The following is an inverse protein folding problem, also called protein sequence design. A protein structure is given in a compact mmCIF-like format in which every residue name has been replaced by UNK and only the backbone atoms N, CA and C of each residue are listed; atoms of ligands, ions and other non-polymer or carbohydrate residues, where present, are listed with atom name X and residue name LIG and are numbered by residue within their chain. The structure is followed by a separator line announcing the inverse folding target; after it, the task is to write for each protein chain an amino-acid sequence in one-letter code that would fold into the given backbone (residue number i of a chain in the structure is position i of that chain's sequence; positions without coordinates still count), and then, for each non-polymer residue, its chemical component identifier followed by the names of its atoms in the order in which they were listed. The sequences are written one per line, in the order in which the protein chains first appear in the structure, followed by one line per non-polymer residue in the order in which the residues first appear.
data_IF_745698447906
#
_entry.id   IF_745698447906
#
_cell.length_a   1.000
_cell.length_b   1.000
_cell.length_c   1.000
_cell.angle_alpha   90.00
_cell.angle_beta   90.00
_cell.angle_gamma   90.00
#
_symmetry.space_group_name_H-M   'P 1'
#
loop_
_entity.id
_entity.type
_entity.pdbx_description
1 polymer ?
#
# COMPACT_ATOMS: atom_id res chain seq x y z
N UNK A 1 -5.15 15.53 -18.63
CA UNK A 1 -5.96 14.44 -18.11
C UNK A 1 -5.50 14.37 -16.78
N UNK A 2 -6.23 13.85 -15.36
CA UNK A 2 -5.82 13.46 -14.19
C UNK A 2 -6.23 12.06 -14.65
N UNK A 3 -5.05 11.10 -13.65
CA UNK A 3 -5.56 9.62 -12.91
C UNK A 3 -5.31 9.28 -11.54
N UNK A 4 -5.92 8.85 -10.96
CA UNK A 4 -5.47 8.66 -9.51
C UNK A 4 -5.50 6.99 -9.29
N UNK A 5 -4.10 6.35 -8.56
CA UNK A 5 -4.05 5.16 -8.94
C UNK A 5 -3.50 5.14 -7.00
N UNK A 6 -4.06 3.96 -6.60
CA UNK A 6 -3.79 3.72 -5.14
C UNK A 6 -3.70 1.85 -5.19
N UNK A 7 -2.70 1.73 -3.96
CA UNK A 7 -3.27 0.06 -3.70
C UNK A 7 -2.19 -0.84 -4.30
N UNK A 8 -1.44 -0.40 -5.55
CA UNK A 8 -0.68 -1.09 -6.30
C UNK A 8 -0.37 -2.30 -5.60
N UNK A 9 0.54 -2.29 -4.45
CA UNK A 9 1.01 -3.14 -3.41
C UNK A 9 2.39 -4.24 -4.28
N UNK A 10 3.13 -3.22 -4.77
CA UNK A 10 4.28 -4.30 -5.04
C UNK A 10 5.18 -4.16 -4.39
N UNK A 11 5.44 -5.87 -3.83
CA UNK A 11 5.99 -6.01 -3.10
C UNK A 11 7.40 -7.42 -3.44
N UNK A 12 8.39 -7.85 -2.90
CA UNK A 12 9.86 -8.23 -3.48
C UNK A 12 9.13 -9.60 -3.49
N UNK A 13 7.80 -9.99 -3.20
CA UNK A 13 7.88 -11.50 -3.99
C UNK A 13 7.60 -12.44 -2.86
N UNK A 14 8.34 -11.87 -1.40
CA UNK A 14 8.37 -13.10 -0.10
C UNK A 14 6.86 -12.77 0.54
N UNK A 15 6.12 -11.58 0.34
CA UNK A 15 4.51 -11.56 0.69
C UNK A 15 3.61 -11.34 -0.13
N UNK A 16 2.40 -12.10 0.11
CA UNK A 16 1.26 -11.86 -1.31
C UNK A 16 1.25 -11.93 -2.57
N UNK A 17 0.62 -11.84 -3.42
CA UNK A 17 1.07 -12.29 -4.83
C UNK A 17 1.53 -11.28 -5.74
N UNK A 18 2.12 -10.95 -6.64
CA UNK A 18 2.40 -9.95 -7.55
C UNK A 18 1.41 -9.87 -8.06
N UNK A 19 1.05 -8.84 -8.79
CA UNK A 19 0.51 -7.98 -10.29
C UNK A 19 0.93 -8.82 -11.32
N UNK A 20 0.00 -9.28 -12.07
CA UNK A 20 0.43 -10.19 -13.00
C UNK A 20 0.44 -9.02 -14.26
N UNK A 21 1.84 -9.79 -15.26
CA UNK A 21 2.44 -8.49 -15.99
C UNK A 21 1.36 -7.95 -16.73
N UNK A 22 0.18 -8.76 -16.98
CA UNK A 22 -0.74 -8.54 -18.66
C UNK A 22 -1.73 -7.20 -17.81
N UNK A 23 -1.63 -7.02 -16.53
CA UNK A 23 -2.29 -5.51 -15.65
C UNK A 23 -1.61 -4.27 -16.21
N UNK A 24 -0.43 -4.54 -16.52
CA UNK A 24 0.22 -3.14 -16.51
C UNK A 24 0.59 -2.63 -18.15
N UNK A 25 0.50 -3.90 -18.69
CA UNK A 25 0.24 -3.93 -20.60
C UNK A 25 -1.52 -3.03 -20.70
N UNK A 26 -2.24 -4.02 -20.19
CA UNK A 26 -3.79 -3.66 -20.27
C UNK A 26 -3.84 -2.20 -19.62
N UNK A 27 -3.49 -1.93 -18.93
CA UNK A 27 -3.29 -0.21 -18.11
C UNK A 27 -2.67 0.58 -19.39
N UNK A 28 -1.24 0.23 -19.71
CA UNK A 28 -1.27 1.20 -20.62
C UNK A 28 -2.13 1.40 -22.03
N UNK A 29 -2.91 0.21 -22.36
CA UNK A 29 -3.49 0.56 -23.41
C UNK A 29 -4.87 0.93 -23.18
N UNK A 30 -5.53 1.26 -21.86
CA UNK A 30 -6.20 1.57 -21.74
C UNK A 30 -6.43 3.11 -21.08
N UNK A 31 -4.88 3.46 -20.83
CA UNK A 31 -4.53 5.12 -20.58
C UNK A 31 -4.55 5.31 -22.34
N UNK A 32 -4.13 5.10 -22.78
CA UNK A 32 -4.16 5.51 -24.69
C UNK A 32 -5.48 5.55 -25.19
N UNK A 33 -6.23 4.69 -24.55
CA UNK A 33 -7.50 4.87 -25.31
C UNK A 33 -8.43 5.64 -24.15
N UNK A 34 -8.28 6.15 -22.54
CA UNK A 34 -8.73 7.10 -22.31
C UNK A 34 -8.30 8.71 -22.90
N UNK A 35 -6.85 8.43 -22.95
CA UNK A 35 -6.36 9.82 -23.91
C UNK A 35 -7.05 10.56 -25.09
N UNK A 36 -7.32 9.24 -25.70
CA UNK A 36 -8.02 9.35 -27.36
C UNK A 36 -9.49 10.22 -27.01
N UNK A 37 -9.97 9.57 -25.84
CA UNK A 37 -11.65 10.04 -25.74
C UNK A 37 -11.12 11.53 -24.78
N UNK A 38 -10.29 11.54 -23.58
CA UNK A 38 -10.21 12.74 -23.31
C UNK A 38 -9.80 14.00 -24.30
N UNK A 39 -9.47 13.43 -25.32
CA UNK A 39 -8.94 14.39 -26.76
C UNK A 39 -10.45 15.06 -27.06
N UNK A 40 -12.07 14.63 -26.97
CA UNK A 40 -12.96 15.43 -27.12
C UNK A 40 -13.69 15.83 -26.79
N UNK A 41 -14.19 17.23 -27.46
CA UNK A 41 -14.87 18.13 -26.62
C UNK A 41 -16.03 18.25 -26.70
N UNK A 42 -16.80 18.91 -25.74
CA UNK A 42 -18.36 18.79 -25.52
C UNK A 42 -19.10 19.18 -26.97
N UNK A 43 -17.94 19.95 -27.83
CA UNK A 43 -18.88 20.63 -29.28
C UNK A 43 -18.28 19.98 -30.42
N UNK A 44 -18.11 18.34 -29.73
CA UNK A 44 -17.80 17.18 -30.56
C UNK A 44 -16.64 17.29 -31.59
N UNK A 45 -16.03 18.34 -31.27
CA UNK A 45 -14.21 18.70 -31.75
C UNK A 45 -13.14 17.62 -31.13
N UNK A 46 -12.61 16.75 -31.88
CA UNK A 46 -11.38 16.09 -31.40
C UNK A 46 -10.28 17.57 -31.17
N UNK A 47 -9.78 17.73 -29.92
CA UNK A 47 -8.57 18.53 -29.93
C UNK A 47 -8.11 17.32 -29.12
N UNK A 48 -6.24 16.55 -29.70
CA UNK A 48 -5.42 15.68 -28.74
C UNK A 48 -4.76 16.66 -27.72
N UNK A 49 -5.07 15.80 -26.40
CA UNK A 49 -4.80 16.37 -24.90
C UNK A 49 -3.10 16.09 -25.42
N UNK A 50 -2.60 17.15 -24.82
CA UNK A 50 -0.89 17.16 -24.51
C UNK A 50 -0.32 16.46 -23.37
N UNK A 51 -1.32 15.85 -22.43
CA UNK A 51 -0.68 15.27 -21.30
C UNK A 51 -1.82 14.69 -20.49
N UNK A 52 -0.85 13.70 -19.68
CA UNK A 52 -1.45 13.08 -18.47
C UNK A 52 -1.17 13.07 -17.16
N UNK A 53 -1.99 13.11 -16.21
CA UNK A 53 -0.90 13.54 -14.64
C UNK A 53 -1.81 12.24 -13.94
N UNK A 54 -0.68 11.65 -13.45
CA UNK A 54 -1.20 10.34 -12.53
C UNK A 54 -0.39 10.66 -11.31
N UNK A 55 -1.64 10.61 -10.20
CA UNK A 55 -0.92 10.48 -9.04
C UNK A 55 -1.16 9.09 -8.33
N UNK A 56 -0.27 8.74 -8.30
CA UNK A 56 0.03 7.20 -6.79
C UNK A 56 -0.16 7.88 -5.78
N UNK A 57 -1.05 7.30 -5.23
CA UNK A 57 -1.96 7.52 -3.95
C UNK A 57 -1.83 6.80 -2.58
N UNK A 58 -0.44 6.57 -2.59
CA UNK A 58 0.07 5.62 -1.35
C UNK A 58 -0.25 4.14 -1.52
N UNK A 59 0.75 3.37 -0.64
CA UNK A 59 0.71 2.03 -0.99
C UNK A 59 0.73 1.40 -2.44
N UNK A 60 1.86 1.89 -2.91
CA UNK A 60 2.32 1.54 -4.15
C UNK A 60 3.35 0.37 -3.62
N UNK A 61 4.42 0.64 -3.63
CA UNK A 61 5.35 0.18 -2.96
C UNK A 61 5.24 -0.79 -1.58
N UNK A 62 5.19 -1.91 -1.06
CA UNK A 62 5.14 -2.71 -0.05
C UNK A 62 6.00 -3.23 0.56
N UNK A 63 6.85 -2.28 1.17
CA UNK A 63 8.08 -2.20 1.55
C UNK A 63 7.86 -2.96 3.20
N UNK A 64 6.69 -2.63 4.12
CA UNK A 64 6.30 -3.05 5.55
C UNK A 64 6.13 -4.72 5.57
N UNK A 65 5.65 -5.19 4.36
CA UNK A 65 4.89 -6.53 4.34
C UNK A 65 6.56 -7.64 3.71
N UNK A 66 7.19 -6.79 3.51
CA UNK A 66 8.54 -7.72 3.28
C UNK A 66 9.03 -8.83 4.32
N UNK A 67 9.12 -10.04 3.81
CA UNK A 67 9.48 -10.86 4.80
C UNK A 67 11.39 -10.88 5.08
N UNK A 68 11.74 -9.96 4.34
CA UNK A 68 13.43 -9.78 4.35
C UNK A 68 13.37 -8.81 5.69
N UNK A 69 12.38 -8.16 6.38
CA UNK A 69 12.23 -7.39 7.89
C UNK A 69 13.05 -8.90 8.69
N UNK A 70 12.45 -9.88 8.32
CA UNK A 70 12.41 -10.91 9.26
C UNK A 70 13.71 -11.91 9.64
N UNK A 71 14.39 -11.89 8.87
CA UNK A 71 15.94 -12.29 8.88
C UNK A 71 17.07 -12.38 10.12
N UNK A 72 16.92 -11.89 10.97
CA UNK A 72 16.84 -11.20 12.49
C UNK A 72 15.95 -11.71 13.47
N UNK A 73 16.89 -12.24 14.82
CA UNK A 73 15.85 -12.59 15.82
C UNK A 73 15.38 -11.13 16.86
N UNK A 74 14.42 -11.34 17.19
CA UNK A 74 14.73 -10.07 18.83
C UNK A 74 15.51 -10.02 19.95
N UNK A 75 16.49 -9.22 19.95
CA UNK A 75 17.46 -9.60 20.74
C UNK A 75 18.94 -9.37 20.20
N UNK A 76 19.07 -9.92 18.68
CA UNK A 76 20.19 -9.93 17.94
C UNK A 76 20.42 -8.51 17.95
N UNK A 77 21.77 -8.59 18.25
CA UNK A 77 22.69 -7.10 17.72
C UNK A 77 22.49 -6.39 16.75
N UNK A 78 22.03 -7.37 15.61
CA UNK A 78 21.49 -6.64 14.32
C UNK A 78 19.98 -6.36 13.90
N UNK A 79 19.15 -6.45 14.83
CA UNK A 79 17.93 -6.53 14.87
C UNK A 79 17.62 -5.29 14.83
N UNK A 80 16.29 -5.45 12.85
CA UNK A 80 16.25 -4.63 12.74
C UNK A 80 15.03 -4.62 12.20
N UNK A 81 14.11 -3.64 12.21
CA UNK A 81 12.42 -3.54 11.55
C UNK A 81 12.06 -2.14 11.61
N UNK A 82 10.49 -2.08 10.86
CA UNK A 82 10.62 -0.47 10.20
C UNK A 82 10.13 0.41 11.63
N UNK A 83 10.06 0.24 12.95
CA UNK A 83 10.12 0.66 14.36
C UNK A 83 11.28 0.31 15.09
N UNK A 84 12.48 0.05 14.78
CA UNK A 84 13.82 0.38 15.29
C UNK A 84 14.67 1.64 14.76
N UNK A 85 15.61 1.91 15.32
CA UNK A 85 16.25 3.12 15.33
C UNK A 85 16.77 3.62 13.81
N UNK A 86 15.81 4.32 13.27
CA UNK A 86 15.90 4.82 11.55
C UNK A 86 17.07 5.72 11.35
N UNK A 87 18.08 5.51 12.34
CA UNK A 87 19.10 6.70 12.17
C UNK A 87 20.24 5.45 11.91
N UNK A 88 20.12 4.55 12.54
CA UNK A 88 21.13 3.39 12.47
C UNK A 88 21.83 2.92 11.09
N UNK A 89 22.90 3.12 10.83
CA UNK A 89 23.30 2.51 9.21
C UNK A 89 22.59 0.92 8.70
N UNK A 90 22.33 0.29 9.78
CA UNK A 90 21.55 -1.33 9.17
C UNK A 90 20.19 -0.72 8.75
N UNK A 91 19.56 -0.28 9.40
CA UNK A 91 17.87 0.39 8.86
C UNK A 91 17.80 0.98 7.38
N UNK A 92 18.63 1.61 7.32
CA UNK A 92 18.95 2.44 5.65
C UNK A 92 19.71 1.02 4.96
N UNK A 93 20.44 0.29 5.24
CA UNK A 93 20.83 -1.09 4.38
C UNK A 93 19.65 -1.80 3.65
N UNK A 94 19.25 -1.80 4.88
CA UNK A 94 18.12 -2.88 4.86
C UNK A 94 16.73 -2.17 4.17
N UNK A 95 16.51 -0.73 4.09
CA UNK A 95 15.09 -0.41 3.32
C UNK A 95 15.90 -0.68 1.68
N UNK A 96 16.96 0.38 1.57
CA UNK A 96 17.10 -0.52 0.11
C UNK A 96 17.58 -1.46 -0.28
N UNK A 97 17.44 -2.89 0.66
CA UNK A 97 18.13 -4.24 0.16
C UNK A 97 16.64 -4.26 -0.77
N UNK A 98 15.18 -4.54 0.19
CA UNK A 98 14.38 -4.46 0.45
C UNK A 98 13.77 -3.37 -1.13
N UNK A 99 14.04 -2.05 -1.03
CA UNK A 99 13.72 -1.67 -2.55
C UNK A 99 13.94 -2.07 -3.72
N UNK A 100 15.13 -2.72 -3.22
CA UNK A 100 15.84 -3.04 -4.65
C UNK A 100 15.10 -4.67 -4.82
N UNK A 101 14.96 -5.22 -3.83
CA UNK A 101 14.08 -7.11 -4.47
C UNK A 101 12.60 -6.17 -4.52
N UNK A 102 11.91 -5.13 -4.58
CA UNK A 102 11.03 -5.12 -5.03
C UNK A 102 10.55 -4.67 -6.30
N UNK A 103 11.93 -3.64 -6.80
CA UNK A 103 11.90 -2.96 -8.43
C UNK A 103 12.53 -4.53 -9.08
N UNK A 104 12.93 -5.12 -8.35
CA UNK A 104 13.58 -6.25 -9.63
C UNK A 104 12.56 -7.52 -9.55
N UNK A 105 11.86 -7.97 -8.61
CA UNK A 105 10.45 -8.60 -8.60
C UNK A 105 9.58 -7.94 -9.64
N UNK A 106 9.37 -6.91 -10.04
CA UNK A 106 8.40 -6.46 -10.23
C UNK A 106 8.70 -5.66 -11.50
N UNK A 107 10.26 -5.99 -12.19
CA UNK A 107 10.40 -5.18 -13.25
C UNK A 107 9.43 -5.24 -14.65
N UNK A 108 8.91 -6.13 -15.23
CA UNK A 108 7.91 -5.85 -16.00
C UNK A 108 6.81 -4.47 -15.39
N UNK A 109 6.45 -4.37 -14.19
CA UNK A 109 5.97 -3.33 -13.94
C UNK A 109 6.39 -2.12 -14.22
N UNK A 110 7.89 -1.78 -13.77
CA UNK A 110 8.48 -0.48 -13.87
C UNK A 110 9.11 -0.38 -15.44
N UNK A 111 9.30 -1.66 -16.13
CA UNK A 111 9.14 -1.41 -17.49
C UNK A 111 8.15 -0.77 -18.14
N UNK A 112 6.90 -1.21 -17.76
CA UNK A 112 5.56 -0.94 -18.28
C UNK A 112 5.88 0.20 -18.22
N UNK A 113 5.68 1.28 -16.93
CA UNK A 113 5.53 2.52 -16.34
C UNK A 113 6.52 3.48 -17.17
N UNK A 114 7.87 2.83 -17.04
CA UNK A 114 8.91 3.53 -17.52
C UNK A 114 8.67 3.92 -19.17
N UNK A 115 8.05 2.88 -19.82
CA UNK A 115 7.99 3.25 -21.26
C UNK A 115 6.68 4.05 -21.32
N UNK A 116 6.13 4.41 -20.52
CA UNK A 116 4.88 5.23 -20.55
C UNK A 116 4.98 6.83 -20.27
N UNK A 117 5.77 6.90 -19.31
CA UNK A 117 6.89 8.02 -18.84
C UNK A 117 7.93 8.55 -19.85
N UNK A 118 8.89 7.37 -20.08
CA UNK A 118 10.03 8.27 -20.70
C UNK A 118 9.88 8.06 -21.93
N UNK A 119 9.00 6.74 -22.62
CA UNK A 119 9.51 6.51 -24.21
C UNK A 119 8.71 6.99 -24.73
N UNK A 120 7.57 7.91 -23.96
CA UNK A 120 6.21 8.28 -25.03
C UNK A 120 5.91 7.76 -25.63
N UNK A 121 5.20 6.30 -24.85
CA UNK A 121 4.55 4.95 -25.19
C UNK A 121 3.12 5.25 -25.77
N UNK A 122 2.21 6.27 -25.09
CA UNK A 122 1.13 7.17 -25.20
C UNK A 122 0.99 8.23 -26.25
N UNK A 123 0.61 7.54 -27.55
CA UNK A 123 0.70 8.05 -28.89
C UNK A 123 -1.02 8.18 -29.36
N UNK A 124 -1.58 8.97 -29.72
CA UNK A 124 -3.20 9.74 -30.24
C UNK A 124 -3.04 9.99 -31.89
N UNK A 125 -3.97 9.90 -32.71
CA UNK A 125 -3.96 10.27 -33.94
C UNK A 125 -4.19 12.24 -33.38
N UNK A 126 -3.08 12.90 -34.32
CA UNK A 126 -3.26 14.09 -34.24
C UNK A 126 -4.48 14.78 -34.70
N UNK A 127 -4.98 15.58 -34.29
CA UNK A 127 -6.26 16.55 -35.20
C UNK A 127 -5.83 17.41 -36.88
N UNK A 128 -7.07 16.86 -37.48
CA UNK A 128 -7.30 17.28 -39.01
C UNK A 128 -8.06 19.08 -38.92
N UNK A 129 -7.99 19.78 -39.61
CA UNK A 129 -8.64 21.10 -39.88
C UNK A 129 -9.91 21.35 -39.16
N UNK A 130 -10.81 20.26 -39.67
CA UNK A 130 -12.57 20.39 -39.28
C UNK A 130 -12.51 19.95 -37.71
N UNK A 131 -11.74 19.03 -36.96
CA UNK A 131 -11.66 18.71 -35.84
C UNK A 131 -12.09 17.46 -35.54
N UNK A 132 -11.72 16.46 -36.01
CA UNK A 132 -11.58 14.59 -36.53
C UNK A 132 -10.10 14.75 -36.08
N UNK A 133 -10.38 13.53 -35.71
CA UNK A 133 -9.05 12.19 -35.92
C UNK A 133 -8.61 12.39 -37.14
N UNK A 134 -7.06 12.38 -37.24
CA UNK A 134 -6.39 11.62 -38.77
C UNK A 134 -5.82 10.26 -38.07
N UNK A 135 -6.75 9.21 -38.87
CA UNK A 135 -6.33 8.28 -38.58
C UNK A 135 -5.12 7.84 -39.39
N UNK A 136 -4.60 8.82 -40.77
CA UNK A 136 -3.96 8.15 -41.72
C UNK A 136 -2.25 8.71 -41.09
N UNK A 137 -2.51 9.72 -40.49
CA UNK A 137 -1.39 10.46 -40.21
C UNK A 137 -0.31 9.83 -39.75
N UNK A 138 0.95 9.45 -40.56
CA UNK A 138 2.11 9.06 -40.10
C UNK A 138 2.60 8.73 -38.82
N UNK A 139 2.98 10.95 -38.68
CA UNK A 139 3.46 11.18 -37.01
C UNK A 139 2.01 10.80 -36.60
N UNK A 140 2.22 10.63 -35.22
CA UNK A 140 0.94 10.86 -33.82
C UNK A 140 1.42 11.40 -33.23
N UNK A 141 0.59 12.15 -32.27
CA UNK A 141 0.15 13.23 -31.64
C UNK A 141 1.07 12.62 -30.03
N UNK A 142 2.39 12.77 -29.48
CA UNK A 142 2.40 12.13 -28.45
C UNK A 142 2.10 12.91 -27.19
N UNK A 143 1.56 12.36 -26.16
CA UNK A 143 0.90 13.00 -25.09
C UNK A 143 2.35 12.41 -23.87
N UNK A 144 2.03 13.96 -23.34
CA UNK A 144 3.39 13.15 -22.18
C UNK A 144 2.93 12.97 -20.99
N UNK A 145 3.44 11.72 -20.21
CA UNK A 145 2.59 11.43 -19.03
C UNK A 145 3.62 11.91 -17.96
N UNK A 146 3.24 12.31 -16.55
CA UNK A 146 3.79 12.42 -15.71
C UNK A 146 3.26 12.07 -14.75
N UNK A 147 4.36 11.05 -13.73
CA UNK A 147 4.01 10.29 -12.28
C UNK A 147 4.20 11.11 -11.18
N UNK A 148 3.33 11.37 -10.04
CA UNK A 148 3.33 12.04 -9.07
C UNK A 148 3.17 10.87 -7.80
N UNK A 149 4.09 11.08 -7.25
CA UNK A 149 3.87 9.71 -5.88
C UNK A 149 3.52 10.37 -4.48
N UNK A 150 2.76 9.97 -4.04
CA UNK A 150 2.44 10.51 -2.20
C UNK A 150 2.16 9.22 -1.90
N UNK A 151 2.81 8.99 -0.08
CA UNK A 151 2.65 7.67 0.29
C UNK A 151 1.52 7.74 1.15
N UNK A 152 1.63 6.17 1.22
CA UNK A 152 0.50 6.04 2.53
C UNK A 152 0.72 5.00 3.51
N UNK A 153 1.05 4.23 4.11
CA UNK A 153 1.41 3.23 5.83
C UNK A 153 1.97 2.24 5.30
N UNK A 154 2.05 1.80 4.10
CA UNK A 154 3.29 0.38 3.63
C UNK A 154 4.42 1.06 2.95
N UNK A 155 4.43 2.61 2.74
CA UNK A 155 5.17 2.95 2.33
C UNK A 155 6.20 4.33 3.05
N UNK A 156 5.70 4.28 3.84
CA UNK A 156 6.17 5.82 4.82
C UNK A 156 7.36 5.50 4.99
N UNK A 157 8.16 4.75 5.21
CA UNK A 157 9.79 5.08 5.24
C UNK A 157 9.91 5.73 4.20
N UNK A 158 9.68 6.09 3.28
CA UNK A 158 10.14 6.78 2.33
C UNK A 158 10.18 8.49 2.28
N UNK A 159 9.04 8.82 3.05
CA UNK A 159 9.08 9.60 3.74
C UNK A 159 10.27 10.59 4.65
N UNK A 160 10.97 9.33 5.45
CA UNK A 160 12.41 9.67 6.58
C UNK A 160 13.45 10.67 5.61
N UNK A 161 13.75 11.46 6.77
CA UNK A 161 14.76 12.79 5.90
C UNK A 161 16.25 12.01 5.55
N UNK A 162 17.32 12.51 4.83
CA UNK A 162 18.25 11.87 5.35
C UNK A 162 19.32 11.45 3.75
N UNK A 163 20.47 11.71 3.81
CA UNK A 163 20.85 11.37 1.68
C UNK A 163 20.75 10.53 1.64
N UNK A 164 21.10 9.53 2.89
CA UNK A 164 20.88 7.94 2.17
C UNK A 164 19.24 7.37 1.67
N UNK A 165 18.40 7.97 2.57
CA UNK A 165 16.84 7.61 1.78
C UNK A 165 16.69 8.62 0.79
N UNK A 166 17.36 9.80 0.07
CA UNK A 166 16.86 10.47 -0.72
C UNK A 166 18.06 9.23 -2.03
N UNK A 167 18.72 8.72 -1.92
CA UNK A 167 19.44 8.12 -2.62
C UNK A 167 18.08 7.00 -3.28
N UNK A 168 17.72 6.30 -2.03
CA UNK A 168 16.63 5.31 -2.27
C UNK A 168 15.78 5.78 -2.92
N UNK A 169 14.99 7.17 -2.93
CA UNK A 169 14.01 7.72 -3.40
C UNK A 169 14.69 7.81 -4.71
N UNK A 170 15.76 8.35 -4.91
CA UNK A 170 16.41 8.57 -6.35
C UNK A 170 16.32 7.48 -7.41
N UNK A 171 16.02 6.15 -6.73
CA UNK A 171 16.75 4.76 -7.51
C UNK A 171 14.97 4.82 -7.81
N UNK A 172 14.35 4.91 -7.15
CA UNK A 172 12.70 4.47 -7.42
C UNK A 172 12.14 5.69 -8.64
N UNK A 173 12.30 6.86 -8.57
CA UNK A 173 12.59 8.19 -9.37
C UNK A 173 12.87 7.84 -10.55
N UNK A 174 14.25 7.01 -10.69
CA UNK A 174 14.93 6.78 -11.54
C UNK A 174 14.19 5.45 -12.70
N UNK A 175 13.94 4.40 -11.29
CA UNK A 175 13.14 3.45 -12.18
C UNK A 175 12.00 3.22 -12.99
N UNK A 176 11.00 4.16 -12.28
CA UNK A 176 9.27 4.53 -12.71
C UNK A 176 9.35 5.76 -13.93
N UNK A 177 10.13 6.92 -13.55
CA UNK A 177 10.32 7.58 -14.36
C UNK A 177 9.29 8.88 -13.32
N UNK A 178 9.43 8.98 -12.51
CA UNK A 178 8.18 9.95 -11.21
C UNK A 178 8.85 11.40 -11.77
N UNK A 179 7.70 12.19 -11.39
CA UNK A 179 8.00 13.18 -11.44
C UNK A 179 8.37 14.42 -10.16
N UNK A 180 8.77 13.43 -9.12
CA UNK A 180 9.05 13.67 -8.00
C UNK A 180 10.36 14.31 -7.72
N UNK A 181 11.10 15.03 -6.94
CA UNK A 181 12.47 15.43 -6.62
C UNK A 181 13.03 13.84 -5.65
N UNK A 182 14.08 13.69 -5.61
CA UNK A 182 14.62 12.62 -4.22
C UNK A 182 14.32 13.23 -2.95
N UNK A 183 13.86 14.23 -2.25
CA UNK A 183 13.34 15.11 -1.29
C UNK A 183 12.46 14.04 -0.69
N UNK A 184 12.39 14.05 0.97
CA UNK A 184 10.91 12.66 1.48
C UNK A 184 9.45 12.63 0.54
N UNK A 185 8.92 12.09 0.11
CA UNK A 185 8.10 11.61 -1.06
C UNK A 185 7.16 12.22 0.45
N UNK A 186 5.88 13.23 -0.48
CA UNK A 186 4.85 13.52 -0.35
C UNK A 186 4.18 12.63 0.81
N UNK A 187 3.54 12.45 2.38
CA UNK A 187 2.17 12.33 2.83
C UNK A 187 1.24 12.59 2.21
N UNK A 188 1.18 14.56 2.56
CA UNK A 188 0.47 15.50 2.69
C UNK A 188 0.72 16.21 0.95
N UNK A 189 -0.27 16.97 0.79
CA UNK A 189 -0.45 17.51 -0.71
C UNK A 189 0.20 18.80 -0.46
N UNK A 190 0.53 19.25 0.75
CA UNK A 190 0.73 20.61 0.90
C UNK A 190 2.51 20.77 1.30
N UNK A 191 3.18 19.12 1.21
CA UNK A 191 4.65 19.25 1.16
C UNK A 191 4.92 19.15 0.32
N UNK A 192 4.04 19.01 -0.91
CA UNK A 192 4.24 19.06 -2.75
C UNK A 192 3.87 20.28 -3.44
N UNK A 193 4.33 21.71 -3.80
CA UNK A 193 4.03 22.73 -3.70
C UNK A 193 3.32 22.42 -5.33
N UNK A 194 4.14 21.45 -5.94
CA UNK A 194 3.53 21.12 -7.57
C UNK A 194 2.24 20.18 -7.23
N UNK A 195 2.46 19.21 -6.68
CA UNK A 195 1.22 18.56 -6.84
C UNK A 195 0.01 19.57 -6.44
N UNK A 196 0.24 20.11 -4.97
CA UNK A 196 -1.09 20.69 -4.86
C UNK A 196 -1.53 21.93 -5.90
N UNK A 197 -0.56 22.45 -6.70
CA UNK A 197 -0.79 23.13 -7.59
C UNK A 197 -1.81 22.70 -8.91
N UNK A 198 -1.01 21.20 -9.09
CA UNK A 198 -1.74 20.56 -10.17
C UNK A 198 -2.77 19.78 -9.49
N UNK A 199 -3.76 19.63 -8.21
CA UNK A 199 -4.90 18.84 -8.22
C UNK A 199 -5.52 20.37 -8.08
N UNK A 200 -5.02 21.72 -7.68
CA UNK A 200 -6.04 22.69 -7.31
C UNK A 200 -6.74 23.04 -8.84
N UNK A 201 -6.18 22.86 -10.35
CA UNK A 201 -6.48 23.01 -10.93
C UNK A 201 -7.56 22.17 -11.73
N UNK A 202 -7.25 20.65 -11.20
CA UNK A 202 -8.75 20.02 -11.46
C UNK A 202 -9.80 20.07 -10.36
N UNK A 203 -9.92 20.93 -9.40
CA UNK A 203 -10.28 21.25 -7.76
C UNK A 203 -10.56 19.78 -7.16
N UNK A 204 -9.61 18.86 -6.95
CA UNK A 204 -9.62 17.63 -6.13
C UNK A 204 -8.71 17.64 -5.24
N UNK A 205 -9.04 17.54 -4.06
CA UNK A 205 -8.26 17.19 -2.91
C UNK A 205 -7.84 15.46 -3.04
N UNK A 206 -6.68 14.61 -2.60
CA UNK A 206 -6.49 13.67 -2.51
C UNK A 206 -5.77 13.16 -0.85
N UNK A 207 -5.96 12.51 -0.59
CA UNK A 207 -5.36 11.99 0.62
C UNK A 207 -5.43 10.16 0.77
N UNK A 208 -4.43 9.63 1.64
CA UNK A 208 -4.29 8.39 2.03
C UNK A 208 -5.21 8.40 3.05
N UNK A 209 -6.21 7.51 3.69
CA UNK A 209 -6.95 7.63 4.32
C UNK A 209 -6.38 7.11 5.61
N UNK A 210 -5.65 6.67 5.74
CA UNK A 210 -4.37 5.87 7.01
C UNK A 210 -4.41 7.12 8.51
N UNK A 211 -4.89 7.98 7.84
CA UNK A 211 -4.83 9.09 9.06
C UNK A 211 -5.41 8.88 9.90
N UNK A 212 -6.76 8.75 9.29
CA UNK A 212 -8.22 8.53 10.40
C UNK A 212 -7.84 7.37 11.82
N UNK A 213 -7.00 6.39 11.59
CA UNK A 213 -6.77 5.33 12.21
C UNK A 213 -5.86 5.50 13.23
N UNK A 214 -5.80 5.72 14.48
CA UNK A 214 -4.91 5.34 15.23
C UNK A 214 -4.34 3.96 15.46
N UNK A 215 -4.91 2.91 14.36
CA UNK A 215 -4.41 1.42 14.48
C UNK A 215 -3.06 1.57 13.33
N UNK A 216 -3.06 2.94 12.13
CA UNK A 216 -1.99 2.88 10.91
C UNK A 216 -1.60 3.87 10.86
N UNK A 217 -1.98 5.03 12.32
CA UNK A 217 -1.17 6.22 12.04
C UNK A 217 -1.13 6.89 13.16
N UNK A 218 0.37 7.41 13.68
CA UNK A 218 0.06 8.30 15.01
C UNK A 218 0.28 9.62 14.87
N UNK A 219 -0.75 10.31 15.09
CA UNK A 219 -1.09 11.67 15.21
C UNK A 219 -0.06 12.45 15.88
N UNK A 220 0.66 12.34 17.06
CA UNK A 220 1.42 12.39 18.01
C UNK A 220 3.10 12.82 17.39
N UNK A 221 3.22 11.25 16.68
CA UNK A 221 4.59 10.97 15.92
C UNK A 221 4.90 11.57 14.73
N UNK A 222 3.43 11.69 13.93
CA UNK A 222 3.57 11.88 12.46
C UNK A 222 3.45 11.23 11.93
N UNK A 223 3.97 11.12 10.59
CA UNK A 223 4.24 10.07 9.10
C UNK A 223 5.14 9.26 9.21
N UNK A 224 6.39 10.33 9.94
CA UNK A 224 7.94 9.21 10.46
C UNK A 224 7.87 8.37 10.97
N UNK A 225 6.92 7.67 11.56
CA UNK A 225 6.61 6.78 12.78
C UNK A 225 5.96 5.76 12.53
N UNK A 226 6.42 4.81 12.77
CA UNK A 226 5.79 3.30 12.68
C UNK A 226 4.57 2.87 13.37
N UNK A 227 3.96 2.23 13.23
CA UNK A 227 2.27 1.88 14.13
C UNK A 227 2.10 0.70 14.40
N UNK A 228 1.40 0.12 15.06
CA UNK A 228 0.58 -0.83 15.53
C UNK A 228 0.91 -1.94 14.36
N UNK A 229 -0.09 -1.13 13.27
CA UNK A 229 -0.43 -2.08 12.50
C UNK A 229 0.99 -2.87 11.35
N UNK A 230 1.92 -1.88 11.46
CA UNK A 230 3.22 -2.12 10.85
C UNK A 230 3.69 -3.51 11.61
N UNK A 231 4.19 -3.33 12.55
CA UNK A 231 3.93 -5.25 13.75
C UNK A 231 3.38 -5.93 13.66
N UNK A 232 1.97 -5.34 13.51
CA UNK A 232 0.93 -6.70 13.30
C UNK A 232 1.08 -7.29 12.00
N UNK A 233 1.17 -6.52 10.93
CA UNK A 233 1.55 -6.67 9.32
C UNK A 233 2.64 -7.41 9.15
N UNK A 234 3.76 -7.11 9.42
CA UNK A 234 4.76 -7.84 9.53
C UNK A 234 5.01 -9.32 10.58
N UNK A 235 4.93 -9.06 12.09
CA UNK A 235 5.28 -10.17 12.70
C UNK A 235 4.14 -11.29 12.78
N UNK A 236 2.55 -10.80 12.68
CA UNK A 236 1.61 -11.91 12.43
C UNK A 236 1.39 -12.38 10.82
N UNK A 237 0.93 -11.21 10.10
CA UNK A 237 0.54 -11.28 8.88
C UNK A 237 1.30 -12.08 7.81
N UNK A 238 2.70 -11.16 7.77
CA UNK A 238 3.64 -11.72 6.98
C UNK A 238 4.15 -13.55 7.39
N UNK A 239 4.59 -13.03 8.93
CA UNK A 239 5.62 -13.80 9.73
C UNK A 239 4.78 -14.91 9.72
N UNK A 240 3.48 -15.03 10.07
CA UNK A 240 3.01 -16.52 10.00
C UNK A 240 2.96 -17.61 8.83
N UNK A 241 2.41 -17.26 7.67
CA UNK A 241 2.95 -18.12 6.34
C UNK A 241 4.31 -18.32 5.54
N UNK A 242 5.22 -17.32 6.33
CA UNK A 242 6.56 -17.78 6.44
C UNK A 242 6.94 -18.97 7.25
N UNK A 243 6.85 -18.82 8.22
CA UNK A 243 7.44 -20.09 9.64
C UNK A 243 6.47 -20.90 8.86
N UNK A 244 5.46 -20.96 8.23
CA UNK A 244 5.02 -22.37 7.57
C UNK A 244 5.52 -22.68 6.64
N UNK A 245 5.62 -22.11 5.43
CA UNK A 245 5.92 -22.67 4.72
C UNK A 245 7.69 -23.08 4.62
N UNK A 246 8.34 -22.44 6.07
CA UNK A 246 9.77 -23.27 6.04
C UNK A 246 9.86 -24.60 6.73
N UNK A 247 8.16 -24.93 7.37
CA UNK A 247 8.25 -25.97 8.28
C UNK A 247 7.54 -27.32 7.42
N UNK A 248 6.82 -27.23 6.20
CA UNK A 248 5.69 -27.87 5.31
C UNK A 248 6.04 -27.60 3.89
N UNK A 249 7.42 -27.71 3.27
CA UNK A 249 7.52 -27.59 2.00
C UNK A 249 6.05 -28.15 1.08
N UNK A 250 6.49 -26.79 0.08
CA UNK A 250 5.31 -27.01 -1.04
C UNK A 250 3.63 -27.23 -1.16
N UNK A 251 2.92 -27.58 0.10
CA UNK A 251 1.71 -27.60 -0.36
C UNK A 251 0.77 -26.30 -0.61
N UNK A 252 -0.50 -26.65 -0.82
CA UNK A 252 -1.19 -25.61 -1.54
C UNK A 252 -2.14 -24.91 -0.80
N UNK A 253 -2.28 -25.59 0.53
CA UNK A 253 -2.89 -25.42 1.67
C UNK A 253 -2.27 -24.14 2.14
N UNK A 254 -0.79 -23.94 2.29
CA UNK A 254 0.19 -23.25 2.41
C UNK A 254 0.09 -21.66 1.68
N UNK A 255 -0.13 -21.82 0.54
CA UNK A 255 -0.41 -20.75 -0.67
C UNK A 255 -1.39 -20.09 -0.27
N UNK A 256 -2.81 -20.43 0.78
CA UNK A 256 -3.31 -19.90 0.76
C UNK A 256 -2.86 -18.91 1.70
N UNK A 257 -2.20 -19.63 2.73
CA UNK A 257 -1.69 -18.45 3.57
C UNK A 257 -1.39 -17.26 3.58
N UNK A 258 -0.76 -16.79 2.34
CA UNK A 258 -0.23 -15.84 1.81
C UNK A 258 -1.52 -14.72 1.61
N UNK A 259 -2.20 -14.97 2.25
CA UNK A 259 -4.01 -14.40 1.23
C UNK A 259 -4.18 -13.63 2.61
N UNK A 260 -3.45 -13.38 4.07
CA UNK A 260 -3.66 -13.23 5.46
C UNK A 260 -3.54 -11.62 5.30
N UNK A 261 -2.24 -10.81 4.14
CA UNK A 261 -2.51 -9.44 4.03
C UNK A 261 -3.52 -8.88 3.09
N UNK A 262 -4.28 -10.14 2.42
CA UNK A 262 -5.84 -9.21 1.91
C UNK A 262 -6.79 -9.34 2.89
N UNK A 263 -6.97 -10.14 3.92
CA UNK A 263 -7.99 -10.30 4.85
C UNK A 263 -8.50 -8.58 5.50
N UNK A 264 -9.74 -8.63 5.71
CA UNK A 264 -10.26 -7.18 5.61
C UNK A 264 -11.59 -7.27 6.61
N UNK A 265 -11.34 -6.51 7.61
CA UNK A 265 -10.32 -5.71 8.60
C UNK A 265 -9.15 -6.46 9.34
N UNK A 266 -8.22 -5.95 8.77
CA UNK A 266 -6.89 -6.66 9.18
C UNK A 266 -6.90 -7.47 10.36
N UNK A 267 -7.58 -6.99 11.43
CA UNK A 267 -7.98 -7.87 12.81
C UNK A 267 -8.14 -9.32 12.51
N UNK A 268 -9.34 -9.07 11.58
CA UNK A 268 -10.12 -10.37 11.09
C UNK A 268 -8.95 -11.68 10.66
N UNK A 269 -7.74 -11.39 10.02
CA UNK A 269 -7.07 -11.86 10.21
C UNK A 269 -6.54 -13.31 11.03
N UNK A 270 -6.19 -13.30 11.77
CA UNK A 270 -6.75 -14.35 13.47
C UNK A 270 -7.50 -15.10 12.87
N UNK A 271 -9.11 -15.27 12.58
CA UNK A 271 -10.02 -15.46 12.58
C UNK A 271 -10.07 -16.42 10.85
N UNK A 272 -9.43 -15.97 9.91
CA UNK A 272 -9.39 -16.60 8.79
C UNK A 272 -8.51 -17.24 8.65
N UNK A 273 -7.25 -17.09 9.50
CA UNK A 273 -5.71 -17.86 9.66
C UNK A 273 -6.61 -19.30 10.08
N UNK A 274 -7.26 -19.23 11.00
CA UNK A 274 -7.69 -20.56 12.14
C UNK A 274 -8.65 -21.74 11.19
N UNK A 275 -9.46 -20.64 10.28
CA UNK A 275 -10.21 -21.13 9.37
C UNK A 275 -9.66 -22.27 8.26
N UNK A 276 -8.53 -21.48 7.86
CA UNK A 276 -7.45 -22.65 6.91
C UNK A 276 -6.67 -23.73 7.50
N UNK A 277 -6.48 -23.67 8.93
CA UNK A 277 -5.78 -24.46 9.82
C UNK A 277 -6.87 -25.62 10.35
N UNK A 278 -7.69 -25.33 10.01
CA UNK A 278 -8.94 -26.13 10.65
C UNK A 278 -9.58 -27.05 9.25
N UNK A 279 -9.06 -26.82 7.92
CA UNK A 279 -9.96 -27.43 7.19
C UNK A 279 -9.85 -29.20 7.22
N UNK A 280 -10.47 -30.03 6.48
CA UNK A 280 -10.20 -31.39 6.83
C UNK A 280 -9.33 -31.95 6.34
N UNK A 281 -8.51 -30.94 4.88
CA UNK A 281 -7.31 -31.14 3.93
C UNK A 281 -6.21 -31.69 4.66
N UNK A 282 -6.20 -30.90 6.36
CA UNK A 282 -4.60 -31.07 6.97
C UNK A 282 -4.99 -32.53 7.65
N UNK A 283 -4.01 -32.91 7.93
CA UNK A 283 -4.21 -34.09 8.84
C UNK A 283 -3.82 -33.49 10.72
N UNK A 284 -4.41 -33.79 11.89
CA UNK A 284 -4.62 -33.50 12.90
C UNK A 284 -3.16 -33.12 13.39
N UNK A 285 -2.14 -33.58 12.89
CA UNK A 285 -0.61 -33.83 13.61
C UNK A 285 -0.05 -32.25 12.75
N UNK A 286 0.20 -32.25 11.47
CA UNK A 286 -0.21 -30.77 10.26
C UNK A 286 -1.02 -29.63 11.38
N UNK A 287 -2.49 -29.74 11.42
CA UNK A 287 -3.09 -28.78 12.42
C UNK A 287 -2.35 -28.16 13.62
N UNK A 288 -1.93 -29.60 14.34
CA UNK A 288 -1.48 -28.99 15.59
C UNK A 288 0.16 -28.43 15.75
N UNK A 289 0.89 -28.89 14.70
CA UNK A 289 1.99 -27.99 14.38
C UNK A 289 1.72 -26.74 13.88
N UNK A 290 0.74 -26.56 13.16
CA UNK A 290 0.40 -25.07 12.34
C UNK A 290 -0.01 -24.23 13.58
N UNK A 291 -0.68 -24.88 14.16
CA UNK A 291 -1.36 -23.86 15.82
C UNK A 291 -0.07 -23.81 16.62
N UNK A 292 0.67 -24.53 16.77
CA UNK A 292 1.80 -24.12 17.47
C UNK A 292 2.68 -22.51 17.46
N UNK A 293 3.08 -23.08 15.49
CA UNK A 293 3.85 -21.94 14.67
C UNK A 293 2.61 -20.18 15.19
N UNK A 294 1.80 -20.45 15.08
CA UNK A 294 0.10 -19.38 15.15
C UNK A 294 0.65 -19.05 16.68
N UNK A 295 0.42 -19.83 17.61
CA UNK A 295 0.64 -19.25 18.82
C UNK A 295 1.45 -18.70 19.10
N UNK A 296 2.92 -19.36 19.03
CA UNK A 296 4.30 -18.82 19.03
C UNK A 296 4.42 -17.50 18.13
N UNK A 297 4.27 -17.52 17.16
CA UNK A 297 4.18 -15.80 16.30
C UNK A 297 3.16 -14.72 17.34
N UNK A 298 2.14 -15.50 17.92
CA UNK A 298 1.12 -14.51 18.46
C UNK A 298 2.17 -13.73 19.76
N UNK A 299 2.30 -14.70 20.38
CA UNK A 299 3.53 -14.39 22.03
C UNK A 299 4.34 -13.61 21.37
N UNK A 300 5.64 -13.87 19.96
CA UNK A 300 6.79 -13.33 20.20
C UNK A 300 6.06 -11.69 19.50
N UNK A 301 5.10 -11.31 18.77
CA UNK A 301 4.32 -10.24 18.73
C UNK A 301 3.90 -9.32 19.74
N UNK A 302 3.78 -10.31 21.03
CA UNK A 302 2.90 -9.39 21.87
C UNK A 302 4.55 -9.03 22.95
N UNK A 303 5.32 -9.40 22.69
CA UNK A 303 6.40 -9.32 23.09
C UNK A 303 6.82 -7.65 22.75
N UNK A 304 6.83 -7.79 21.37
CA UNK A 304 7.53 -6.64 20.88
C UNK A 304 6.77 -5.41 20.92
N UNK A 305 5.08 -5.39 20.91
CA UNK A 305 4.20 -4.96 20.72
C UNK A 305 4.33 -4.16 22.31
N UNK A 306 4.09 -4.69 23.40
CA UNK A 306 4.62 -4.00 24.50
C UNK A 306 5.66 -3.15 24.34
N UNK A 307 6.57 -3.60 24.02
CA UNK A 307 7.85 -3.07 24.35
C UNK A 307 7.86 -1.87 23.14
N UNK A 308 7.39 -1.47 21.79
CA UNK A 308 7.70 -0.63 21.44
C UNK A 308 6.13 0.39 21.07
N UNK A 309 4.78 -0.66 21.27
CA UNK A 309 3.46 -0.38 21.25
C UNK A 309 2.81 -0.37 22.19
N UNK A 310 3.03 0.13 23.17
CA UNK A 310 2.43 0.36 24.99
C UNK A 310 0.54 0.37 24.28
N UNK A 311 -0.29 -0.56 25.02
CA UNK A 311 -1.61 -0.29 24.53
C UNK A 311 -2.18 -0.64 26.19
N UNK A 312 -3.08 -0.08 26.82
CA UNK A 312 -4.00 0.07 28.22
C UNK A 312 -3.72 -1.73 28.09
N UNK A 313 -4.88 -1.93 29.49
CA UNK A 313 -4.59 -2.87 29.80
C UNK A 313 -5.67 -3.83 29.80
N UNK A 314 -6.61 -2.88 29.56
CA UNK A 314 -8.01 -3.27 28.55
C UNK A 314 -7.72 -4.11 27.57
N UNK A 315 -7.29 -2.97 26.47
CA UNK A 315 -7.16 -3.06 25.18
C UNK A 315 -5.69 -4.70 24.77
N UNK A 316 -5.26 -4.67 25.41
CA UNK A 316 -4.11 -5.54 26.13
C UNK A 316 -4.79 -7.03 26.19
N UNK A 317 -5.10 -7.12 27.27
CA UNK A 317 -6.12 -7.98 27.28
C UNK A 317 -7.24 -8.57 26.16
N UNK A 318 -7.56 -7.97 25.49
CA UNK A 318 -8.71 -7.71 24.56
C UNK A 318 -8.04 -8.54 23.28
N UNK A 319 -6.91 -7.96 22.95
CA UNK A 319 -6.06 -8.55 21.71
C UNK A 319 -5.68 -9.82 21.82
N UNK A 320 -5.14 -10.04 23.18
CA UNK A 320 -4.47 -11.13 23.37
C UNK A 320 -5.78 -12.76 23.45
N UNK A 321 -6.51 -11.85 24.30
CA UNK A 321 -8.06 -12.87 23.75
C UNK A 321 -8.91 -13.23 22.61
N UNK A 322 -8.66 -12.03 21.59
CA UNK A 322 -8.83 -12.04 20.07
C UNK A 322 -7.56 -12.79 19.21
N UNK A 323 -6.61 -13.35 20.13
CA UNK A 323 -5.22 -13.77 18.91
C UNK A 323 -5.13 -15.22 19.74
N UNK A 324 -5.17 -15.30 20.86
CA UNK A 324 -5.29 -16.89 21.55
C UNK A 324 -6.69 -17.97 22.08
N UNK A 325 -7.82 -16.49 22.12
CA UNK A 325 -8.97 -17.75 22.39
C UNK A 325 -9.97 -17.90 21.25
N UNK A 326 -9.42 -17.73 19.78
CA UNK A 326 -10.38 -18.27 18.62
C UNK A 326 -10.64 -19.58 18.25
N UNK A 327 -10.25 -20.16 19.23
CA UNK A 327 -10.08 -22.44 18.73
C UNK A 327 -11.84 -22.45 19.41
N UNK A 328 -12.11 -22.03 20.66
CA UNK A 328 -13.29 -22.63 21.17
C UNK A 328 -14.19 -21.77 21.15
N UNK A 329 -15.15 -20.74 20.53
CA UNK A 329 -15.71 -20.11 20.63
C UNK A 329 -16.62 -20.25 18.67
N UNK A 330 -18.24 -20.05 19.41
CA UNK A 330 -18.75 -19.88 18.18
C UNK A 330 -18.23 -18.44 17.00
N UNK A 331 -18.71 -18.73 15.49
CA UNK A 331 -18.26 -18.21 14.80
C UNK A 331 -19.01 -16.24 14.81
N UNK A 332 -19.85 -16.74 15.23
CA UNK A 332 -20.89 -15.67 15.57
C UNK A 332 -20.59 -14.55 16.51
N UNK A 333 -19.26 -15.03 17.76
CA UNK A 333 -18.67 -13.97 18.71
C UNK A 333 -17.61 -13.63 18.37
N UNK A 334 -17.18 -14.27 17.28
CA UNK A 334 -16.05 -13.25 17.00
C UNK A 334 -16.05 -12.51 16.14
N UNK A 335 -16.91 -12.45 15.34
CA UNK A 335 -17.51 -11.62 14.71
C UNK A 335 -17.87 -10.14 14.89
N UNK A 336 -18.58 -10.67 16.41
CA UNK A 336 -18.79 -9.46 17.24
C UNK A 336 -17.46 -8.64 17.86
N UNK A 337 -17.01 -9.60 18.97
CA UNK A 337 -15.84 -8.99 19.20
C UNK A 337 -14.41 -7.96 18.20
N UNK A 338 -14.49 -8.68 16.64
CA UNK A 338 -14.09 -7.96 15.79
C UNK A 338 -14.43 -6.68 15.37
N UNK A 339 -15.79 -6.87 15.26
CA UNK A 339 -16.64 -5.31 15.03
C UNK A 339 -16.91 -4.63 16.21
N UNK A 340 -16.55 -5.05 17.41
CA UNK A 340 -16.46 -4.03 18.92
C UNK A 340 -15.00 -3.55 18.68
N UNK A 341 -14.47 -4.50 18.31
CA UNK A 341 -12.54 -3.66 18.27
C UNK A 341 -12.83 -2.80 17.61
N UNK A 342 -13.16 -3.20 16.05
CA UNK A 342 -13.34 -2.19 15.10
C UNK A 342 -14.02 -1.09 15.08
N UNK A 343 -14.95 -1.07 15.85
CA UNK A 343 -15.81 0.48 16.58
C UNK A 343 -14.96 0.71 17.08
N UNK A 344 -14.24 0.30 18.41
CA UNK A 344 -13.45 0.87 18.92
C UNK A 344 -12.14 1.66 18.63
N UNK A 345 -11.53 1.51 17.58
CA UNK A 345 -10.26 2.59 17.18
C UNK A 345 -10.82 3.34 15.84
N UNK A 346 -12.56 3.11 15.21
CA UNK A 346 -13.08 3.85 14.43
C UNK A 346 -14.16 4.13 15.34
N UNK A 347 -13.64 5.21 16.32
CA UNK A 347 -14.60 5.76 17.44
C UNK A 347 -15.80 6.57 16.76
N UNK A 348 -16.27 7.05 15.83
CA UNK A 348 -17.28 8.03 15.38
C UNK A 348 -18.55 6.95 14.51
N UNK A 349 -18.36 5.92 14.27
CA UNK A 349 -19.64 5.04 14.08
C UNK A 349 -19.63 4.96 11.98
N UNK A 350 -18.71 6.37 11.58
CA UNK A 350 -18.97 6.58 10.32
C UNK A 350 -18.26 5.09 9.45
N UNK A 351 -19.28 4.33 9.24
CA UNK A 351 -18.96 3.17 8.43
C UNK A 351 -18.34 3.56 7.01
N UNK A 352 -18.36 5.14 6.97
CA UNK A 352 -18.26 5.85 5.90
C UNK A 352 -17.61 6.65 5.95
N UNK A 353 -15.99 6.83 5.34
CA UNK A 353 -14.97 7.81 5.82
C UNK A 353 -15.18 9.03 4.42
N UNK A 354 -16.41 9.05 4.16
CA UNK A 354 -17.29 9.93 3.46
C UNK A 354 -17.49 11.05 4.38
N UNK A 355 -17.54 11.02 6.20
CA UNK A 355 -17.98 12.08 6.87
C UNK A 355 -16.59 12.74 6.97
N UNK A 356 -15.53 12.15 7.18
CA UNK A 356 -13.95 12.88 7.26
C UNK A 356 -14.15 13.30 6.35
N UNK A 357 -14.02 12.87 4.89
CA UNK A 357 -14.07 13.36 3.60
C UNK A 357 -14.54 15.31 3.75
N UNK A 358 -15.74 15.23 3.81
CA UNK A 358 -16.74 16.20 4.08
C UNK A 358 -16.16 17.33 4.67
N UNK A 359 -15.15 16.90 5.95
CA UNK A 359 -14.72 18.06 6.38
C UNK A 359 -13.12 18.19 6.60
N UNK A 360 -12.91 18.12 5.65
CA UNK A 360 -11.47 18.57 4.96
C UNK A 360 -11.83 19.90 4.59
N UNK A 361 -11.13 20.43 4.92
CA UNK A 361 -10.60 22.25 4.75
C UNK A 361 -10.64 22.60 3.46
N UNK A 362 -10.63 21.82 2.46
CA UNK A 362 -10.37 21.77 0.98
C UNK A 362 -12.04 21.93 0.61
N UNK A 363 -13.03 21.32 1.24
CA UNK A 363 -14.64 21.47 0.81
C UNK A 363 -15.31 21.88 1.69
N UNK A 364 -14.81 22.22 2.87
CA UNK A 364 -15.55 23.33 3.56
C UNK A 364 -14.65 24.51 3.50
N UNK A 365 -13.87 24.80 2.44
CA UNK A 365 -13.73 25.90 1.71
C UNK A 365 -14.28 26.35 0.42
N UNK A 366 -14.54 25.13 0.00
CA UNK A 366 -14.62 24.95 -1.35
C UNK A 366 -14.10 25.22 -2.56
N UNK A 367 -12.41 25.08 -2.06
CA UNK A 367 -11.55 24.57 -3.17
C UNK A 367 -11.52 23.43 -3.96
N UNK A 368 -11.93 22.64 -3.15
CA UNK A 368 -12.67 21.11 -4.20
C UNK A 368 -13.85 20.77 -4.53
N UNK A 369 -14.19 20.62 -5.78
CA UNK A 369 -14.93 19.59 -5.58
C UNK A 369 -15.33 18.39 -6.13
N UNK A 370 -14.16 17.70 -5.93
CA UNK A 370 -14.02 16.22 -6.18
C UNK A 370 -13.38 15.58 -4.60
N UNK A 371 -13.67 14.98 -4.42
CA UNK A 371 -12.30 14.20 -3.12
C UNK A 371 -11.77 12.48 -4.09
N UNK A 372 -10.60 12.14 -3.85
CA UNK A 372 -10.12 10.88 -3.91
C UNK A 372 -9.41 10.42 -2.77
N UNK A 373 -10.31 9.72 -1.82
CA UNK A 373 -9.95 9.27 -0.66
C UNK A 373 -9.55 7.77 -0.63
N UNK A 374 -8.04 7.21 -0.84
CA UNK A 374 -8.16 5.62 -0.86
C UNK A 374 -8.27 5.08 0.83
N UNK A 375 -9.28 3.74 0.72
CA UNK A 375 -9.94 3.41 1.96
C UNK A 375 -8.86 1.95 1.69
N UNK A 376 -8.40 1.84 2.77
CA UNK A 376 -8.24 0.58 2.87
C UNK A 376 -8.71 0.10 4.67
N UNK A 377 -9.79 -0.56 5.09
CA UNK A 377 -10.01 -0.95 6.49
C UNK A 377 -10.03 -2.15 6.34
#
# INVERSE_FOLDING_TARGET
MLVIISDLHLGDGTCGKPIKPSAFRLFETRLKDLAYNASWRTNGKYRPISEINILWLGDILDLIHSTNWLDTKYGADDYTRPWTDNSAPIFLKKTREITREILKNNRHAVDAIYNITRNNAIMIPPAIGDGQPDPTAKEKHVVKVNIYYMLGNHDWIYHLPGEGFDEVRQEIIEAFGLANDKSPFPHDIEESPALAKLLAQYKVYARHGDIFSPFTYNKEKGRNASTLSDAFSLEVVSRFPFEVEKEFEDNIIFKNLHYLSNVRPLLASPIWAISQITSDELSPSEQKKIRKLWDETVRDFFVLQRKYFPLSPLLQTLLQTLFFLLINFPFSTYTNIALWFYRYFWKDGGYSLVEYALKEPAFLEKKATQLFEVIRN
#
